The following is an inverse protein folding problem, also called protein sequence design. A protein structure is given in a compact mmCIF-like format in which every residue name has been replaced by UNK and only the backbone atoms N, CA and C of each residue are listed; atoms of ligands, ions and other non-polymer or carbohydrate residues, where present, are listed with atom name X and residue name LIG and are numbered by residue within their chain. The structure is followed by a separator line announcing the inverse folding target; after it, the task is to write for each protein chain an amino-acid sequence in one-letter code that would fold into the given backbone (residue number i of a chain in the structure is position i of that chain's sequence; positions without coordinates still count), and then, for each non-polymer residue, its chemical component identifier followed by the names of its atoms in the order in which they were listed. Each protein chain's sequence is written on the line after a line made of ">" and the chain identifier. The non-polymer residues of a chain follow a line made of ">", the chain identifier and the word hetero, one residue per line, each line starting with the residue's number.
data_IF_764971144349
#
_entry.id   IF_764971144349
#
_cell.length_a   1.000
_cell.length_b   1.000
_cell.length_c   1.000
_cell.angle_alpha   90.00
_cell.angle_beta   90.00
_cell.angle_gamma   90.00
#
_symmetry.space_group_name_H-M   'P 1'
#
loop_
_entity.id
_entity.type
_entity.pdbx_description
1 polymer ?
#
# COMPACT_ATOMS: atom_id res chain seq x y z
N UNK A 1 1.75 24.13 16.33
CA UNK A 1 2.49 24.37 15.24
C UNK A 1 3.52 25.55 15.58
N UNK A 2 4.65 25.58 15.71
CA UNK A 2 5.32 26.72 16.12
C UNK A 2 6.44 27.59 14.37
N UNK A 3 6.06 28.26 14.28
CA UNK A 3 7.14 29.50 13.41
C UNK A 3 8.62 29.46 13.94
N UNK A 4 9.65 29.13 13.44
CA UNK A 4 10.75 29.05 13.93
C UNK A 4 11.38 30.08 13.35
N UNK A 5 12.49 30.77 13.63
CA UNK A 5 13.03 32.22 13.45
C UNK A 5 14.43 31.28 12.24
N UNK A 6 14.57 32.61 11.26
CA UNK A 6 15.41 31.81 9.98
C UNK A 6 16.52 32.02 9.95
N UNK A 7 17.06 31.45 11.16
CA UNK A 7 18.74 31.17 11.51
C UNK A 7 19.63 30.25 10.66
N UNK A 8 18.86 29.21 10.43
CA UNK A 8 19.56 28.31 9.58
C UNK A 8 18.78 28.09 8.37
N UNK A 9 19.76 28.06 7.29
CA UNK A 9 19.32 28.27 5.60
C UNK A 9 18.91 26.85 5.25
N UNK A 10 18.23 26.52 5.32
CA UNK A 10 17.32 25.32 4.09
C UNK A 10 17.03 23.82 5.36
N UNK A 11 17.07 24.23 6.49
CA UNK A 11 17.01 22.85 7.01
C UNK A 11 15.64 22.34 7.24
N UNK A 12 15.36 21.00 6.33
CA UNK A 12 14.70 20.48 6.14
C UNK A 12 14.98 19.04 6.62
N UNK A 13 14.01 18.40 7.76
CA UNK A 13 14.42 17.04 8.57
C UNK A 13 13.33 17.31 9.92
N UNK A 14 14.36 16.19 10.36
CA UNK A 14 14.29 15.18 11.72
C UNK A 14 15.16 15.53 12.63
N UNK A 15 15.04 16.41 13.90
CA UNK A 15 15.86 16.19 14.90
C UNK A 15 15.34 15.92 15.99
N UNK A 16 15.83 14.36 16.51
CA UNK A 16 14.55 13.80 17.84
C UNK A 16 13.09 13.63 17.63
N UNK A 17 12.25 13.96 18.60
CA UNK A 17 11.11 14.15 18.47
C UNK A 17 10.51 15.38 17.08
N UNK A 18 11.11 16.52 16.96
CA UNK A 18 10.76 17.14 15.89
C UNK A 18 10.96 17.41 14.49
N UNK A 19 10.32 17.32 13.95
CA UNK A 19 9.89 17.83 12.28
C UNK A 19 10.26 18.70 11.91
N UNK A 20 11.11 19.54 11.12
CA UNK A 20 11.11 20.93 10.64
C UNK A 20 10.73 20.42 9.04
N UNK A 21 9.78 21.66 8.68
CA UNK A 21 9.68 21.59 6.80
C UNK A 21 8.91 22.93 6.97
N UNK A 22 8.97 23.10 5.27
CA UNK A 22 8.80 24.42 4.83
C UNK A 22 7.23 24.58 5.06
N UNK A 23 6.07 25.42 4.94
CA UNK A 23 4.97 25.68 4.19
C UNK A 23 5.00 26.98 3.68
N UNK A 24 4.56 26.80 2.69
CA UNK A 24 4.60 28.49 2.22
C UNK A 24 5.60 29.45 2.36
N UNK A 25 6.62 29.22 2.32
CA UNK A 25 7.98 29.47 2.21
C UNK A 25 8.26 29.68 3.76
N UNK A 26 7.90 29.35 4.99
CA UNK A 26 7.86 29.49 6.17
C UNK A 26 8.32 28.24 6.86
N UNK A 27 9.51 28.28 7.59
CA UNK A 27 9.72 27.09 8.31
C UNK A 27 9.04 27.11 9.70
N UNK A 28 8.59 25.87 9.51
CA UNK A 28 7.51 25.29 11.05
C UNK A 28 8.24 24.05 11.05
N UNK A 29 7.86 24.10 12.65
CA UNK A 29 8.61 22.77 13.60
C UNK A 29 6.74 22.14 14.03
N UNK A 30 6.93 21.13 14.11
CA UNK A 30 6.07 20.09 14.78
C UNK A 30 7.05 18.90 15.52
N UNK A 31 6.31 18.19 16.43
CA UNK A 31 6.63 17.29 17.48
C UNK A 31 5.80 16.19 16.41
N UNK A 32 6.60 14.90 16.72
CA UNK A 32 6.10 13.39 15.55
C UNK A 32 5.05 13.57 16.24
N UNK A 33 3.74 12.52 15.61
CA UNK A 33 3.01 12.30 16.26
C UNK A 33 3.58 11.14 17.36
N UNK A 34 3.15 10.83 18.16
CA UNK A 34 3.44 9.93 18.91
C UNK A 34 3.41 8.35 18.57
N UNK A 35 3.79 7.73 18.35
CA UNK A 35 3.67 5.97 17.60
C UNK A 35 3.46 5.37 18.99
N UNK A 36 1.92 4.72 19.54
CA UNK A 36 1.31 3.84 20.31
C UNK A 36 1.61 3.24 19.05
N UNK A 37 2.44 1.71 19.50
CA UNK A 37 2.11 0.40 18.89
C UNK A 37 0.56 0.02 19.37
N UNK A 38 0.46 0.30 17.85
CA UNK A 38 -1.41 -0.23 18.64
C UNK A 38 -0.70 -1.71 17.72
N UNK A 39 -1.89 -2.52 18.02
CA UNK A 39 -1.54 -4.48 18.57
C UNK A 39 -2.84 -3.97 17.25
N UNK A 40 -2.59 -4.58 15.85
CA UNK A 40 -3.20 -4.83 14.73
C UNK A 40 -4.28 -5.88 15.32
N UNK A 41 -5.56 -5.34 14.97
CA UNK A 41 -6.95 -6.21 15.35
C UNK A 41 -6.86 -7.30 14.80
N UNK A 42 -7.48 -8.43 14.92
CA UNK A 42 -7.17 -9.61 14.40
C UNK A 42 -7.92 -9.02 12.66
N UNK A 43 -9.14 -8.57 12.58
CA UNK A 43 -9.61 -8.15 11.04
C UNK A 43 -8.05 -7.74 10.26
N UNK A 44 -7.59 -6.99 10.76
CA UNK A 44 -6.63 -5.94 10.68
C UNK A 44 -5.45 -6.92 9.70
N UNK A 45 -5.13 -7.92 10.55
CA UNK A 45 -4.11 -8.80 10.24
C UNK A 45 -5.00 -9.78 9.16
N UNK A 46 -5.84 -10.56 9.60
CA UNK A 46 -6.65 -11.08 8.84
C UNK A 46 -6.79 -11.04 6.86
N UNK A 47 -7.05 -9.30 6.50
CA UNK A 47 -7.37 -8.74 5.77
C UNK A 47 -5.57 -8.31 5.02
N UNK A 48 -4.25 -7.80 5.79
CA UNK A 48 -3.30 -8.00 5.88
C UNK A 48 -2.82 -9.25 4.78
N UNK A 49 -3.26 -10.38 5.58
CA UNK A 49 -2.79 -11.93 4.83
C UNK A 49 -3.70 -11.86 3.72
N UNK A 50 -4.78 -11.64 3.85
CA UNK A 50 -5.34 -11.84 2.56
C UNK A 50 -4.58 -11.04 0.96
N UNK A 51 -4.16 -9.87 1.29
CA UNK A 51 -3.34 -8.92 0.27
C UNK A 51 -2.33 -9.79 0.40
N UNK A 52 -1.50 -10.05 1.60
CA UNK A 52 -0.19 -10.82 1.45
C UNK A 52 -0.32 -12.11 0.41
N UNK A 53 -1.03 -12.80 0.71
CA UNK A 53 -1.42 -14.17 -0.32
C UNK A 53 -1.42 -14.01 -1.25
N UNK A 54 -2.49 -13.14 -1.91
CA UNK A 54 -2.94 -12.58 -2.90
C UNK A 54 -1.74 -11.94 -3.95
N UNK A 55 -1.34 -11.49 -3.07
CA UNK A 55 0.12 -10.34 -4.12
C UNK A 55 1.53 -11.68 -4.15
N UNK A 56 1.35 -12.68 -3.19
CA UNK A 56 2.47 -13.42 -3.51
C UNK A 56 2.14 -14.28 -4.43
N UNK A 57 0.73 -14.90 -4.69
CA UNK A 57 0.25 -15.55 -5.95
C UNK A 57 0.44 -14.93 -6.65
N UNK A 58 0.01 -14.06 -7.38
CA UNK A 58 0.49 -13.24 -8.42
C UNK A 58 1.93 -13.01 -8.80
N UNK A 59 2.65 -12.72 -8.15
CA UNK A 59 4.20 -12.99 -8.18
C UNK A 59 4.60 -14.02 -8.19
N UNK A 60 4.00 -15.10 -7.98
CA UNK A 60 4.33 -16.73 -8.19
C UNK A 60 4.32 -16.95 -10.10
N UNK A 61 2.97 -15.70 -10.10
CA UNK A 61 2.70 -16.00 -11.81
C UNK A 61 3.61 -15.66 -12.82
N UNK A 62 4.46 -14.42 -12.45
CA UNK A 62 5.63 -13.85 -12.92
C UNK A 62 5.88 -14.33 -14.31
N UNK A 63 5.95 -15.78 -14.49
CA UNK A 63 6.52 -17.11 -15.57
C UNK A 63 5.61 -17.24 -16.70
N UNK A 64 4.05 -16.96 -16.34
CA UNK A 64 3.03 -17.27 -16.65
C UNK A 64 2.77 -16.32 -17.55
N UNK A 65 2.22 -16.02 -18.25
CA UNK A 65 1.87 -14.89 -19.70
C UNK A 65 0.08 -14.26 -18.92
N UNK A 66 0.10 -14.07 -17.89
CA UNK A 66 -0.84 -13.28 -17.22
C UNK A 66 -0.80 -12.02 -16.66
N UNK A 67 0.74 -11.35 -16.56
CA UNK A 67 1.42 -9.95 -16.43
C UNK A 67 0.57 -8.92 -17.51
N UNK A 68 1.13 -9.64 -18.66
CA UNK A 68 0.56 -8.65 -20.04
C UNK A 68 -1.44 -8.35 -19.80
N UNK A 69 -2.16 -9.08 -20.02
CA UNK A 69 -3.23 -9.38 -19.84
C UNK A 69 -3.80 -8.35 -18.42
N UNK A 70 -3.54 -8.62 -17.10
CA UNK A 70 -3.59 -7.50 -15.72
C UNK A 70 -3.06 -6.24 -16.53
N UNK A 71 -2.20 -5.84 -16.55
CA UNK A 71 -1.31 -4.95 -17.28
C UNK A 71 -2.39 -3.77 -18.06
N UNK A 72 -2.91 -4.45 -19.25
CA UNK A 72 -4.05 -4.12 -19.81
C UNK A 72 -4.91 -3.81 -19.99
N UNK A 73 -5.78 -4.72 -18.59
CA UNK A 73 -6.84 -4.38 -17.76
C UNK A 73 -6.76 -3.02 -16.73
N UNK A 74 -5.43 -2.89 -16.32
CA UNK A 74 -5.43 -1.73 -14.85
C UNK A 74 -5.39 -0.72 -16.09
N UNK A 75 -4.80 -0.59 -17.64
CA UNK A 75 -4.91 0.49 -18.02
C UNK A 75 -6.29 1.18 -18.12
N UNK A 76 -7.11 0.14 -18.43
CA UNK A 76 -8.96 0.23 -18.85
C UNK A 76 -9.53 0.32 -17.71
N UNK A 77 -8.68 -0.08 -16.24
CA UNK A 77 -9.05 0.96 -15.25
C UNK A 77 -8.58 1.98 -14.26
N UNK A 78 -7.88 2.76 -14.94
CA UNK A 78 -6.84 3.35 -14.72
C UNK A 78 -6.32 3.54 -13.36
N UNK A 79 -5.12 2.12 -13.23
CA UNK A 79 -4.91 1.66 -11.93
C UNK A 79 -3.59 0.63 -12.14
N UNK A 80 -2.64 0.55 -12.11
CA UNK A 80 -1.64 -0.86 -12.43
C UNK A 80 -2.48 -2.21 -12.17
N UNK A 81 -1.55 -3.17 -13.50
CA UNK A 81 -2.11 -4.38 -13.42
C UNK A 81 -2.52 -5.35 -11.88
N UNK A 82 -1.52 -5.03 -11.32
CA UNK A 82 -1.38 -5.56 -9.68
C UNK A 82 -2.74 -5.38 -8.90
N UNK A 83 -2.85 -4.22 -8.92
CA UNK A 83 -4.10 -3.68 -8.33
C UNK A 83 -5.15 -4.00 -9.05
N UNK A 84 -5.17 -4.18 -10.24
CA UNK A 84 -6.65 -4.49 -11.13
C UNK A 84 -6.50 -6.21 -10.87
N UNK A 85 -5.79 -7.39 -10.88
CA UNK A 85 -5.51 -9.16 -10.24
C UNK A 85 -6.27 -8.63 -8.66
N UNK A 86 -5.82 -7.81 -7.62
CA UNK A 86 -6.17 -7.50 -6.58
C UNK A 86 -7.47 -7.57 -6.60
N UNK A 87 -7.51 -6.24 -6.62
CA UNK A 87 -9.57 -6.25 -6.65
C UNK A 87 -10.20 -7.09 -7.34
N UNK A 88 -10.01 -7.84 -8.19
CA UNK A 88 -10.92 -9.19 -9.02
C UNK A 88 -10.56 -10.20 -8.10
N UNK A 89 -9.71 -10.83 -7.14
CA UNK A 89 -9.03 -11.87 -6.76
C UNK A 89 -9.15 -12.20 -4.85
N UNK A 90 -9.09 -10.93 -4.43
CA UNK A 90 -9.12 -10.92 -3.07
C UNK A 90 -9.78 -11.63 -2.53
N UNK A 91 -11.02 -11.59 -2.72
CA UNK A 91 -11.65 -12.38 -2.26
C UNK A 91 -12.39 -14.46 -2.13
N UNK A 92 -11.17 -14.42 -2.52
CA UNK A 92 -10.73 -15.60 -3.13
C UNK A 92 -9.31 -16.17 -1.69
N UNK A 93 -9.46 -15.38 -1.14
CA UNK A 93 -8.27 -15.27 -0.35
C UNK A 93 -9.29 -15.39 1.16
N UNK A 94 -8.81 -16.43 2.04
CA UNK A 94 -9.55 -16.46 3.07
C UNK A 94 -8.82 -15.60 4.42
N UNK A 95 -7.62 -15.33 4.44
CA UNK A 95 -6.62 -14.50 5.56
C UNK A 95 -5.97 -15.31 6.10
N UNK A 96 -5.93 -16.67 6.20
CA UNK A 96 -5.07 -17.74 6.68
C UNK A 96 -3.70 -17.93 6.05
N UNK A 97 -3.37 -17.50 4.79
CA UNK A 97 -2.39 -17.20 3.67
C UNK A 97 -2.70 -18.18 3.00
N UNK A 98 -3.96 -18.86 2.87
CA UNK A 98 -4.22 -19.49 1.54
C UNK A 98 -5.59 -19.02 0.69
N UNK A 99 -5.87 -19.40 -0.25
CA UNK A 99 -6.86 -19.81 -1.55
C UNK A 99 -8.11 -20.53 -1.00
N UNK A 100 -9.28 -20.03 -0.42
CA UNK A 100 -10.60 -20.38 0.15
C UNK A 100 -11.41 -20.89 -1.01
N UNK A 101 -11.52 -20.58 -1.94
CA UNK A 101 -12.12 -20.85 -3.08
C UNK A 101 -11.24 -20.49 -4.59
N UNK A 102 -11.14 -21.89 -5.35
CA UNK A 102 -10.37 -21.60 -6.67
C UNK A 102 -11.45 -21.19 -7.64
N UNK A 103 -12.62 -21.03 -7.63
CA UNK A 103 -12.98 -21.12 -8.73
C UNK A 103 -13.73 -19.68 -8.64
N UNK A 104 -13.27 -19.17 -7.70
CA UNK A 104 -13.21 -17.45 -7.91
C UNK A 104 -11.84 -16.74 -7.99
N UNK A 105 -11.00 -17.69 -8.77
CA UNK A 105 -9.52 -16.97 -9.51
C UNK A 105 -9.61 -16.88 -10.56
N UNK A 106 -9.49 -15.64 -11.55
CA UNK A 106 -9.50 -15.27 -12.44
C UNK A 106 -8.12 -15.44 -12.65
N UNK A 107 -7.52 -15.71 -13.69
CA UNK A 107 -6.29 -15.79 -14.45
C UNK A 107 -6.63 -14.80 -15.50
N UNK A 108 -7.63 -15.10 -16.41
CA UNK A 108 -7.62 -13.94 -17.19
C UNK A 108 -9.01 -13.58 -17.29
N UNK A 109 -9.44 -12.52 -17.66
CA UNK A 109 -10.74 -11.82 -17.26
C UNK A 109 -10.96 -11.43 -18.94
N UNK A 110 -12.28 -11.44 -19.58
CA UNK A 110 -12.63 -11.12 -20.69
C UNK A 110 -13.64 -9.94 -20.32
N UNK A 111 -13.70 -8.48 -21.16
CA UNK A 111 -14.41 -7.91 -21.20
C UNK A 111 -15.79 -7.67 -22.07
#
# INVERSE_FOLDING_TARGET
>A
MAKVGNCLGGFSGKIGNVVYYYCNGNLYARRRPYRKMLVRSKNQQLWQNRFSACISFYRSLNGVCVKPIWDRLGKLMNINGLNAFVSSNIQAFNGVMGISNYEEIHLVKEF
#
